data_IF_879423623917
#
_entry.id   IF_879423623917
#
_cell.length_a   1.000
_cell.length_b   1.000
_cell.length_c   1.000
_cell.angle_alpha   90.00
_cell.angle_beta   90.00
_cell.angle_gamma   90.00
#
_symmetry.space_group_name_H-M   'P 1'
#
loop_
_entity.id
_entity.type
_entity.pdbx_description
1 polymer ?
#
# COMPACT_ATOMS: atom_id res chain seq x y z
N UNK A 1 -40.80 16.05 29.97
CA UNK A 1 -39.82 16.67 28.92
C UNK A 1 -39.38 16.08 27.92
N UNK A 2 -40.18 15.89 26.66
CA UNK A 2 -38.79 15.23 25.45
C UNK A 2 -37.95 16.17 25.11
N UNK A 3 -37.02 15.53 24.98
CA UNK A 3 -35.48 16.18 24.09
C UNK A 3 -35.81 15.38 23.31
N UNK A 4 -35.97 16.04 22.41
CA UNK A 4 -35.88 16.51 21.23
C UNK A 4 -34.22 16.00 20.36
N UNK A 5 -33.72 15.00 20.70
CA UNK A 5 -32.34 14.60 20.00
C UNK A 5 -32.48 15.00 18.63
N UNK A 6 -32.13 16.34 18.07
CA UNK A 6 -32.33 16.18 16.52
C UNK A 6 -30.58 16.10 16.65
N UNK A 7 -29.87 14.78 16.33
CA UNK A 7 -28.29 14.45 16.02
C UNK A 7 -28.36 14.71 14.70
N UNK A 8 -27.70 15.78 14.37
CA UNK A 8 -27.12 15.42 12.81
C UNK A 8 -26.08 15.75 12.89
N UNK A 9 -25.37 14.73 13.49
CA UNK A 9 -24.06 13.87 13.09
C UNK A 9 -24.18 13.52 11.52
N UNK A 10 -24.24 14.44 10.87
CA UNK A 10 -24.07 14.23 8.93
C UNK A 10 -22.69 13.88 8.99
N UNK A 11 -22.29 12.51 9.30
CA UNK A 11 -20.61 11.89 8.72
C UNK A 11 -20.87 12.21 7.24
N UNK A 12 -20.40 13.76 6.91
CA UNK A 12 -19.87 13.94 5.46
C UNK A 12 -19.12 12.78 5.13
N UNK A 13 -19.68 11.76 4.04
CA UNK A 13 -18.72 10.76 3.64
C UNK A 13 -18.19 11.55 2.83
N UNK A 14 -16.49 11.42 3.16
CA UNK A 14 -15.63 11.64 2.32
C UNK A 14 -15.47 11.48 0.96
N UNK A 15 -15.86 12.14 0.20
CA UNK A 15 -15.71 12.12 -1.10
C UNK A 15 -14.93 11.50 -1.69
N UNK A 16 -15.30 9.82 -2.17
CA UNK A 16 -14.00 9.36 -2.82
C UNK A 16 -13.23 9.53 -3.03
N UNK A 17 -12.45 9.11 -2.45
CA UNK A 17 -10.70 8.86 -2.71
C UNK A 17 -10.44 8.28 -3.70
N UNK A 18 -9.53 9.02 -4.63
CA UNK A 18 -9.03 8.43 -6.07
C UNK A 18 -8.01 7.13 -5.89
N UNK A 19 -7.91 6.71 -4.21
CA UNK A 19 -7.27 5.17 -3.93
C UNK A 19 -7.86 4.42 -3.78
N UNK A 20 -9.37 3.98 -4.36
CA UNK A 20 -10.27 3.14 -4.41
C UNK A 20 -9.87 2.21 -5.49
N UNK A 21 -9.49 2.47 -6.81
CA UNK A 21 -9.04 1.72 -7.97
C UNK A 21 -7.95 1.07 -7.77
N UNK A 22 -6.97 1.18 -6.72
CA UNK A 22 -5.99 0.35 -6.08
C UNK A 22 -6.17 -1.32 -6.42
N UNK A 23 -7.27 -1.64 -6.50
CA UNK A 23 -7.51 -2.96 -6.41
C UNK A 23 -7.58 -3.66 -7.73
N UNK A 24 -7.21 -2.75 -9.03
CA UNK A 24 -7.14 -3.49 -10.27
C UNK A 24 -5.60 -3.47 -10.27
N UNK A 25 -4.62 -2.94 -9.46
CA UNK A 25 -3.44 -3.17 -9.56
C UNK A 25 -2.63 -4.27 -9.01
N UNK A 26 -3.89 -4.89 -8.26
CA UNK A 26 -4.02 -5.79 -7.00
C UNK A 26 -3.67 -7.38 -7.86
N UNK A 27 -4.88 -7.19 -9.02
CA UNK A 27 -5.14 -8.23 -9.94
C UNK A 27 -3.95 -8.85 -10.03
N UNK A 28 -3.91 -10.18 -9.86
CA UNK A 28 -3.25 -11.43 -10.22
C UNK A 28 -2.46 -11.31 -11.61
N UNK A 29 -3.57 -11.32 -12.47
CA UNK A 29 -3.21 -11.30 -14.24
C UNK A 29 -2.56 -10.08 -14.32
N UNK A 30 -2.96 -9.00 -13.71
CA UNK A 30 -2.27 -7.81 -14.35
C UNK A 30 -0.71 -7.64 -13.97
N UNK A 31 -0.26 -7.84 -12.57
CA UNK A 31 0.75 -8.14 -11.92
C UNK A 31 1.82 -8.47 -12.75
N UNK A 32 1.14 -10.37 -13.32
CA UNK A 32 2.07 -11.27 -14.10
C UNK A 32 1.90 -10.31 -15.70
N UNK A 33 1.42 -9.60 -16.17
CA UNK A 33 1.26 -9.05 -17.41
C UNK A 33 2.60 -7.84 -17.25
N UNK A 34 2.40 -7.11 -16.43
CA UNK A 34 3.44 -6.40 -15.83
C UNK A 34 5.00 -6.94 -15.55
N UNK A 35 5.47 -8.20 -14.96
CA UNK A 35 6.12 -8.87 -14.66
C UNK A 35 6.68 -9.55 -16.21
N UNK A 36 5.74 -9.92 -17.25
CA UNK A 36 6.12 -9.62 -18.02
C UNK A 36 6.68 -9.02 -19.44
N UNK A 37 5.92 -7.52 -18.85
CA UNK A 37 6.71 -6.73 -19.92
C UNK A 37 7.35 -6.08 -19.46
N UNK A 38 8.28 -6.13 -18.34
CA UNK A 38 9.62 -5.93 -17.49
C UNK A 38 10.20 -7.49 -17.97
N UNK A 39 9.84 -8.49 -18.08
CA UNK A 39 10.87 -9.43 -18.67
C UNK A 39 11.22 -9.18 -20.30
N UNK A 40 10.72 -8.67 -21.16
CA UNK A 40 10.63 -8.58 -22.60
C UNK A 40 11.14 -7.40 -22.45
N UNK A 41 11.34 -6.33 -21.83
CA UNK A 41 11.98 -5.02 -21.52
C UNK A 41 13.85 -5.55 -21.85
N UNK A 42 13.92 -6.25 -20.11
CA UNK A 42 15.40 -6.74 -19.86
C UNK A 42 15.70 -7.45 -20.91
N UNK A 43 15.38 -8.52 -22.11
CA UNK A 43 15.31 -9.43 -22.61
C UNK A 43 15.62 -8.77 -24.04
N UNK A 44 15.09 -7.29 -24.26
CA UNK A 44 15.68 -6.36 -25.49
C UNK A 44 16.72 -5.66 -25.12
N UNK A 45 16.85 -5.47 -23.57
CA UNK A 45 18.34 -4.76 -23.20
C UNK A 45 19.54 -5.49 -23.05
N UNK A 46 19.03 -6.97 -22.75
CA UNK A 46 19.73 -7.82 -22.60
C UNK A 46 20.50 -8.42 -23.95
N UNK A 47 20.08 -8.59 -24.78
CA UNK A 47 20.28 -8.87 -26.39
C UNK A 47 21.05 -7.95 -27.10
N UNK A 48 20.55 -6.40 -26.78
CA UNK A 48 21.31 -5.06 -26.92
C UNK A 48 22.89 -5.29 -26.47
N UNK A 49 23.32 -5.46 -24.94
CA UNK A 49 23.98 -5.64 -24.59
C UNK A 49 25.02 -6.72 -25.52
N UNK A 50 24.34 -7.69 -25.12
CA UNK A 50 25.28 -9.48 -25.70
C UNK A 50 25.65 -9.03 -27.11
N UNK A 51 25.33 -8.45 -27.80
CA UNK A 51 25.27 -8.21 -29.20
C UNK A 51 26.32 -7.35 -29.51
N UNK A 52 26.42 -6.24 -28.66
CA UNK A 52 27.70 -4.99 -28.57
C UNK A 52 29.15 -5.76 -28.34
N UNK A 53 28.50 -6.86 -26.93
CA UNK A 53 29.34 -7.55 -26.36
C UNK A 53 30.53 -8.46 -27.62
N UNK A 54 29.60 -9.35 -28.28
CA UNK A 54 30.16 -9.74 -29.09
C UNK A 54 30.58 -9.27 -30.33
N UNK A 55 30.01 -8.70 -30.88
CA UNK A 55 30.37 -7.62 -31.74
C UNK A 55 32.04 -6.81 -32.11
N UNK A 56 32.18 -6.05 -30.91
CA UNK A 56 32.90 -5.63 -30.26
C UNK A 56 34.36 -6.29 -30.45
N UNK A 57 34.00 -7.64 -29.15
CA UNK A 57 35.09 -8.31 -28.64
C UNK A 57 35.29 -9.83 -29.37
N UNK A 58 34.33 -10.01 -30.28
CA UNK A 58 34.66 -11.37 -30.84
C UNK A 58 34.26 -11.45 -32.73
N UNK A 59 34.29 -9.88 -33.03
CA UNK A 59 33.90 -9.28 -34.21
C UNK A 59 35.38 -9.43 -35.28
N UNK A 60 35.41 -9.92 -36.31
CA UNK A 60 36.39 -10.01 -37.57
C UNK A 60 37.24 -9.13 -37.81
N UNK A 61 36.50 -7.60 -37.20
CA UNK A 61 37.36 -6.21 -37.42
C UNK A 61 38.14 -5.77 -36.06
N UNK A 62 38.77 -4.56 -36.38
CA UNK A 62 39.53 -3.86 -35.33
C UNK A 62 38.01 -3.10 -34.90
N UNK A 63 38.15 -2.54 -33.09
CA UNK A 63 37.21 -2.47 -32.52
C UNK A 63 36.57 -0.69 -32.64
N UNK A 64 37.25 -0.47 -33.36
CA UNK A 64 36.85 1.10 -33.84
C UNK A 64 35.90 0.83 -35.17
N UNK A 65 36.11 0.00 -36.13
CA UNK A 65 35.40 -0.29 -37.78
C UNK A 65 34.10 -1.08 -36.77
N UNK A 66 33.94 -1.83 -36.05
CA UNK A 66 33.29 -2.58 -35.33
C UNK A 66 32.09 -1.36 -34.37
N UNK A 67 32.32 -0.42 -34.12
CA UNK A 67 32.42 0.48 -33.09
C UNK A 67 31.11 1.78 -34.52
N UNK A 68 31.79 1.74 -35.38
CA UNK A 68 30.96 2.29 -36.45
C UNK A 68 30.06 1.65 -36.86
N UNK A 69 30.28 0.41 -36.83
CA UNK A 69 28.90 -0.67 -38.15
C UNK A 69 27.88 -0.64 -36.56
N UNK A 70 28.30 -0.57 -35.46
CA UNK A 70 27.07 -0.24 -34.16
C UNK A 70 26.30 0.73 -34.71
N UNK A 71 26.61 1.17 -34.87
CA UNK A 71 26.08 3.23 -35.19
C UNK A 71 24.82 3.62 -35.94
N UNK A 72 25.40 2.11 -36.98
CA UNK A 72 24.41 2.57 -39.12
C UNK A 72 23.27 1.41 -38.34
N UNK A 73 23.52 0.39 -37.42
CA UNK A 73 22.34 -0.79 -37.76
C UNK A 73 22.33 -0.96 -36.39
N UNK A 74 22.08 -0.24 -35.34
CA UNK A 74 21.85 0.12 -33.75
C UNK A 74 20.21 -1.18 -33.55
N UNK A 75 19.24 -0.78 -34.03
CA UNK A 75 17.90 -1.97 -34.67
C UNK A 75 18.62 -3.21 -34.44
N UNK A 76 19.16 -3.46 -35.40
CA UNK A 76 19.67 -4.82 -35.71
C UNK A 76 19.80 -5.86 -34.41
N UNK A 77 20.47 -4.89 -33.29
CA UNK A 77 21.08 -5.15 -32.08
C UNK A 77 19.87 -5.83 -30.91
N UNK A 78 19.22 -4.64 -31.10
CA UNK A 78 17.84 -5.23 -30.12
C UNK A 78 16.72 -5.99 -30.89
N UNK A 79 16.76 -6.73 -31.93
CA UNK A 79 15.71 -7.45 -32.74
C UNK A 79 16.60 -8.73 -33.55
N UNK A 80 17.81 -8.84 -33.53
CA UNK A 80 18.18 -9.84 -33.63
C UNK A 80 18.72 -10.65 -32.46
N UNK A 81 18.30 -11.75 -32.38
CA UNK A 81 18.63 -12.79 -31.46
C UNK A 81 19.37 -13.74 -31.89
N UNK A 82 20.55 -13.66 -30.91
CA UNK A 82 21.81 -14.34 -31.46
C UNK A 82 21.61 -16.30 -30.73
N UNK A 83 21.73 -16.91 -32.15
CA UNK A 83 21.26 -18.23 -30.72
C UNK A 83 22.64 -18.98 -30.36
N UNK A 84 23.55 -18.93 -30.77
CA UNK A 84 24.89 -19.17 -30.26
C UNK A 84 25.47 -18.27 -28.73
N UNK A 85 24.93 -17.50 -28.65
CA UNK A 85 25.01 -16.50 -27.09
C UNK A 85 23.88 -17.31 -26.25
N UNK A 86 22.49 -18.29 -26.44
CA UNK A 86 21.77 -18.63 -25.25
C UNK A 86 22.00 -18.59 -23.96
N UNK A 87 23.17 -19.47 -23.74
CA UNK A 87 23.76 -19.85 -22.42
C UNK A 87 24.06 -18.25 -21.61
N UNK A 88 24.44 -17.32 -22.04
CA UNK A 88 24.13 -16.24 -21.87
C UNK A 88 22.76 -15.25 -21.16
N UNK A 89 21.88 -15.75 -21.75
CA UNK A 89 20.51 -14.93 -21.84
C UNK A 89 19.79 -15.75 -20.15
N UNK A 90 20.37 -17.15 -20.17
CA UNK A 90 19.63 -17.60 -18.83
C UNK A 90 20.32 -17.12 -17.43
N UNK A 91 21.64 -16.58 -17.07
CA UNK A 91 21.48 -15.88 -15.79
C UNK A 91 20.91 -14.63 -15.57
N UNK A 92 20.86 -14.12 -16.99
CA UNK A 92 20.10 -12.88 -17.15
C UNK A 92 18.34 -13.01 -16.33
N UNK A 93 17.76 -13.59 -17.39
CA UNK A 93 16.41 -14.05 -16.63
C UNK A 93 16.41 -14.09 -15.46
N UNK A 94 17.18 -15.38 -14.76
CA UNK A 94 17.50 -15.89 -13.16
C UNK A 94 17.61 -14.62 -12.38
N UNK A 95 18.07 -13.57 -12.63
CA UNK A 95 18.66 -12.65 -12.20
C UNK A 95 17.23 -11.61 -11.72
N UNK A 96 16.98 -11.14 -12.96
CA UNK A 96 15.18 -10.44 -12.83
C UNK A 96 14.37 -11.29 -12.48
N UNK A 97 14.35 -12.63 -12.65
CA UNK A 97 13.16 -13.35 -12.08
C UNK A 97 13.56 -12.87 -10.09
N UNK A 98 14.77 -13.27 -9.93
CA UNK A 98 14.99 -13.54 -8.45
C UNK A 98 14.51 -11.83 -7.83
N UNK A 99 14.81 -10.80 -8.32
CA UNK A 99 14.82 -9.29 -8.37
C UNK A 99 13.34 -8.75 -8.31
N UNK A 100 12.76 -9.06 -9.24
CA UNK A 100 11.38 -8.44 -9.53
C UNK A 100 9.88 -9.48 -8.87
N UNK A 101 10.77 -11.02 -9.13
CA UNK A 101 9.50 -12.25 -8.50
C UNK A 101 9.36 -11.63 -7.00
N UNK A 102 10.05 -11.34 -6.17
CA UNK A 102 9.86 -10.89 -4.58
C UNK A 102 8.85 -9.46 -4.83
N UNK A 103 9.22 -8.38 -5.45
CA UNK A 103 8.56 -7.45 -5.57
C UNK A 103 7.41 -7.52 -5.99
N UNK A 104 6.76 -8.31 -6.93
CA UNK A 104 5.60 -8.48 -7.24
C UNK A 104 4.42 -9.24 -6.14
N UNK A 105 5.42 -9.73 -5.27
CA UNK A 105 4.65 -10.55 -3.89
C UNK A 105 4.33 -9.67 -3.23
N UNK A 106 5.32 -8.36 -2.91
CA UNK A 106 5.22 -7.69 -1.78
C UNK A 106 3.93 -6.36 -2.39
N UNK A 107 4.09 -6.26 -3.86
CA UNK A 107 3.30 -5.40 -4.61
C UNK A 107 1.83 -6.28 -4.39
N UNK A 108 1.65 -7.11 -4.48
CA UNK A 108 0.44 -7.60 -4.16
C UNK A 108 -0.22 -7.82 -2.67
N UNK A 109 0.54 -7.68 -1.95
CA UNK A 109 0.55 -8.03 -0.61
C UNK A 109 0.11 -6.40 -0.21
N UNK A 110 0.95 -5.13 -0.48
CA UNK A 110 0.50 -3.98 -0.12
C UNK A 110 -1.00 -3.50 -1.07
N UNK A 111 -2.01 -3.97 -2.00
CA UNK A 111 -2.90 -3.38 -2.51
C UNK A 111 -3.99 -4.67 -2.62
N UNK A 112 -3.64 -6.01 -1.96
CA UNK A 112 -4.86 -6.79 -1.45
C UNK A 112 -5.58 -6.00 -0.21
N UNK A 113 -6.90 -6.43 -0.88
CA UNK A 113 -7.94 -5.63 0.65
C UNK A 113 -7.62 -6.15 1.42
N UNK A 114 -7.50 -5.26 2.18
CA UNK A 114 -7.74 -5.62 4.31
C UNK A 114 -8.85 -5.98 4.71
N UNK A 115 -10.18 -6.57 3.42
CA UNK A 115 -11.26 -6.03 4.08
C UNK A 115 -11.48 -8.07 4.09
N UNK A 116 -10.79 -8.37 4.70
CA UNK A 116 -10.51 -9.63 4.76
C UNK A 116 -11.61 -10.44 6.16
N UNK A 117 -12.50 -10.01 6.43
CA UNK A 117 -13.32 -10.16 7.82
C UNK A 117 -12.18 -10.07 9.03
N UNK A 118 -10.87 -9.28 9.11
CA UNK A 118 -10.19 -9.64 10.04
C UNK A 118 -10.52 -9.21 11.73
N UNK A 119 -10.23 -9.51 12.28
CA UNK A 119 -10.92 -9.40 14.34
C UNK A 119 -10.92 -8.46 14.33
N UNK A 120 -9.80 -7.24 13.90
CA UNK A 120 -10.55 -5.48 14.06
C UNK A 120 -11.36 -5.31 12.91
N UNK A 121 -11.96 -5.67 11.76
CA UNK A 121 -12.93 -5.04 11.12
C UNK A 121 -14.17 -4.99 11.66
N UNK A 122 -14.19 -5.67 12.99
CA UNK A 122 -15.97 -5.50 13.53
C UNK A 122 -16.43 -4.15 13.40
N UNK A 123 -17.28 -3.75 13.42
CA UNK A 123 -18.46 -2.71 13.40
C UNK A 123 -17.94 -2.38 14.61
N UNK A 124 -18.03 -1.22 15.24
CA UNK A 124 -18.20 -0.13 16.24
C UNK A 124 -19.27 -0.96 16.82
N UNK A 125 -19.51 -1.03 18.31
CA UNK A 125 -20.98 -1.82 18.96
C UNK A 125 -21.56 -0.37 19.52
N UNK A 126 -23.00 -0.06 19.03
CA UNK A 126 -23.43 0.97 18.90
C UNK A 126 -23.93 1.17 20.15
N UNK A 127 -24.66 3.32 20.16
CA UNK A 127 -24.76 3.20 21.83
C UNK A 127 -26.23 1.88 21.83
N UNK A 128 -27.12 1.45 21.39
CA UNK A 128 -27.99 0.50 22.36
C UNK A 128 -27.04 -0.58 22.52
N UNK A 129 -26.37 -1.22 21.74
CA UNK A 129 -25.87 -2.35 21.74
C UNK A 129 -24.87 -2.37 23.45
N UNK A 130 -24.15 -1.54 23.11
CA UNK A 130 -22.99 -1.18 24.26
C UNK A 130 -24.02 -1.01 25.94
N UNK A 131 -25.38 -0.31 25.85
CA UNK A 131 -26.08 0.23 26.94
C UNK A 131 -26.79 -1.30 27.18
N UNK A 132 -27.12 -2.35 26.07
CA UNK A 132 -27.54 -3.43 26.66
C UNK A 132 -26.26 -4.86 27.23
N UNK A 133 -25.26 -4.68 26.77
CA UNK A 133 -24.10 -4.81 27.15
C UNK A 133 -23.40 -4.95 28.34
N UNK A 134 -23.62 -3.40 28.62
CA UNK A 134 -22.94 -3.00 30.00
C UNK A 134 -24.12 -2.11 31.53
N UNK A 135 -23.78 -2.29 32.15
CA UNK A 135 -24.24 -1.87 33.48
C UNK A 135 -24.23 -0.23 33.09
N UNK A 136 -25.22 0.93 33.26
CA UNK A 136 -25.34 2.21 33.22
C UNK A 136 -24.83 2.44 34.80
N UNK A 137 -23.59 3.07 35.15
CA UNK A 137 -23.27 3.41 36.33
C UNK A 137 -23.29 5.21 36.19
N UNK A 138 -23.75 5.76 37.68
CA UNK A 138 -23.24 7.06 37.67
C UNK A 138 -22.09 7.65 37.00
N UNK A 139 -22.22 8.97 36.66
CA UNK A 139 -20.88 9.57 35.76
C UNK A 139 -19.95 10.34 36.40
N UNK A 140 -20.75 10.84 37.78
CA UNK A 140 -20.25 11.76 39.25
C UNK A 140 -21.18 11.65 40.49
N UNK A 141 -20.73 11.71 41.44
CA UNK A 141 -21.18 12.04 42.81
C UNK A 141 -21.81 10.83 44.18
N UNK A 142 -21.45 9.85 42.72
CA UNK A 142 -22.02 8.78 43.49
C UNK A 142 -21.34 7.98 43.80
N UNK A 143 -20.84 6.82 44.42
CA UNK A 143 -19.68 5.66 44.64
C UNK A 143 -20.48 4.26 44.10
N UNK A 144 -20.19 3.53 43.50
CA UNK A 144 -21.04 2.67 42.42
C UNK A 144 -19.84 1.32 42.61
N UNK A 145 -20.70 0.41 43.12
CA UNK A 145 -19.68 -1.10 43.28
C UNK A 145 -19.22 -1.99 42.55
N UNK A 146 -17.69 -1.83 42.67
CA UNK A 146 -16.84 -2.90 41.10
C UNK A 146 -15.50 -2.35 41.15
N UNK A 147 -14.94 -3.27 40.85
CA UNK A 147 -13.22 -3.34 40.21
C UNK A 147 -13.00 -1.94 39.88
N UNK A 148 -11.74 -1.26 39.69
CA UNK A 148 -11.35 -0.38 38.86
C UNK A 148 -10.56 -1.06 37.80
N UNK A 149 -10.16 -0.43 36.75
CA UNK A 149 -9.66 -0.34 35.58
C UNK A 149 -10.17 -1.57 34.27
N UNK A 150 -11.54 -0.91 34.48
CA UNK A 150 -12.10 -1.63 33.53
C UNK A 150 -12.63 -0.14 32.70
N UNK A 151 -13.42 -0.89 31.16
CA UNK A 151 -13.03 0.14 30.55
C UNK A 151 -14.68 1.05 30.57
N UNK A 152 -14.60 1.89 30.25
CA UNK A 152 -16.09 2.66 30.47
C UNK A 152 -16.25 3.24 29.52
N UNK A 153 -17.54 3.08 28.85
CA UNK A 153 -18.09 4.24 28.13
C UNK A 153 -19.20 5.41 28.09
N UNK A 154 -18.48 6.78 27.86
CA UNK A 154 -19.13 7.60 28.37
C UNK A 154 -20.14 8.70 27.45
N UNK A 155 -21.18 8.45 27.54
CA UNK A 155 -22.58 8.90 26.71
C UNK A 155 -22.63 10.18 27.31
N UNK A 156 -22.92 11.29 26.50
CA UNK A 156 -22.92 13.04 26.99
C UNK A 156 -22.11 13.85 26.46
N UNK A 157 -22.49 15.22 25.99
CA UNK A 157 -21.47 16.33 25.31
C UNK A 157 -20.78 16.54 26.34
N UNK A 158 -19.61 16.64 26.47
CA UNK A 158 -18.59 16.88 26.85
C UNK A 158 -17.87 17.56 25.67
N UNK A 159 -18.34 18.45 25.33
CA UNK A 159 -17.58 19.60 24.92
C UNK A 159 -16.05 19.77 25.02
N UNK A 160 -15.07 19.04 24.47
CA UNK A 160 -13.46 19.48 24.58
C UNK A 160 -13.44 20.86 25.37
N UNK A 161 -13.94 21.39 24.13
CA UNK A 161 -13.85 23.17 24.74
C UNK A 161 -14.40 23.49 26.06
N UNK A 162 -15.31 22.86 26.43
CA UNK A 162 -16.17 23.17 27.87
C UNK A 162 -15.44 22.77 28.90
N UNK A 163 -14.41 21.82 28.85
CA UNK A 163 -13.73 21.06 29.83
C UNK A 163 -12.16 21.63 29.74
N UNK A 164 -11.66 22.04 28.79
CA UNK A 164 -10.60 23.20 28.18
C UNK A 164 -11.04 24.47 28.98
N UNK A 165 -11.97 25.09 29.20
CA UNK A 165 -11.71 26.46 29.55
C UNK A 165 -12.34 25.79 31.13
N UNK A 166 -12.83 25.32 31.70
CA UNK A 166 -12.99 24.59 33.02
C UNK A 166 -11.10 24.80 33.94
N UNK A 167 -10.77 24.01 32.88
CA UNK A 167 -9.50 23.33 33.42
C UNK A 167 -8.44 24.92 33.62
N UNK A 168 -8.62 26.26 32.90
CA UNK A 168 -7.98 27.07 32.23
C UNK A 168 -8.37 27.71 33.34
N UNK A 169 -9.63 27.98 33.52
CA UNK A 169 -9.88 28.69 35.08
C UNK A 169 -9.37 28.03 36.27
N UNK A 170 -9.32 26.83 36.22
CA UNK A 170 -9.04 26.31 37.50
C UNK A 170 -7.50 26.72 37.88
N UNK A 171 -6.77 26.33 36.65
CA UNK A 171 -5.24 27.37 36.81
C UNK A 171 -4.91 28.68 37.10
N UNK A 172 -6.13 29.13 36.89
CA UNK A 172 -5.92 30.67 37.80
C UNK A 172 -6.40 31.27 38.45
N UNK A 173 -7.04 30.30 39.25
CA UNK A 173 -7.25 30.43 40.53
C UNK A 173 -6.10 29.32 41.65
N UNK A 174 -5.57 29.38 41.13
CA UNK A 174 -4.14 28.16 41.98
C UNK A 174 -2.90 29.03 42.00
N UNK A 175 -2.90 30.62 41.36
CA UNK A 175 -1.91 31.37 41.91
C UNK A 175 -2.27 32.84 42.26
#
# INVERSE_FOLDING_TARGET
MRFGSKDKHGYRRKKLSFSQNKHLLAHPCILVSILLLIMLLATAIANFLINILMTVFFGNHDIFTNMKQLNTKYTDYIFNFRSDAVLLYIPIWVLVFIFFGKKVYQFRQRFKSLNNNEKASGRFATRKEITQQYKAIPQREHAFEGEGGLPVAMFGVYDFVTKTKQYLEQRKNCY
#
